data_IF_227541828435
#
_entry.id   IF_227541828435
#
_cell.length_a   1.000
_cell.length_b   1.000
_cell.length_c   1.000
_cell.angle_alpha   90.00
_cell.angle_beta   90.00
_cell.angle_gamma   90.00
#
_symmetry.space_group_name_H-M   'P 1'
#
loop_
_entity.id
_entity.type
_entity.pdbx_description
1 polymer ?
#
# COMPACT_ATOMS: atom_id res chain seq x y z
N UNK A 1 2.61 -14.97 3.91
CA UNK A 1 2.16 -13.71 3.76
C UNK A 1 0.67 -13.45 4.06
N UNK A 2 -0.01 -14.28 4.59
CA UNK A 2 -1.17 -14.58 4.71
C UNK A 2 -1.30 -13.70 6.35
N UNK A 3 -0.36 -14.16 7.02
CA UNK A 3 -0.36 -13.82 8.46
C UNK A 3 0.24 -12.74 8.58
N UNK A 4 0.67 -11.62 7.75
CA UNK A 4 1.03 -9.94 7.73
C UNK A 4 0.31 -9.30 6.96
N UNK A 5 -0.51 -9.58 6.00
CA UNK A 5 -1.08 -8.92 5.32
C UNK A 5 -1.70 -7.97 5.69
N UNK A 6 -1.73 -6.31 5.69
CA UNK A 6 -1.94 -5.06 6.21
C UNK A 6 -3.92 -5.55 5.45
N UNK A 7 -4.51 -5.58 6.47
CA UNK A 7 -6.00 -5.54 6.97
C UNK A 7 -6.66 -5.25 7.98
N UNK A 8 -8.11 -5.00 7.53
CA UNK A 8 -8.40 -4.62 8.92
C UNK A 8 -8.58 -5.27 10.35
N UNK A 9 -8.02 -5.87 10.82
CA UNK A 9 -7.31 -6.83 12.14
C UNK A 9 -6.21 -6.57 11.98
N UNK A 10 -5.47 -6.29 11.48
CA UNK A 10 -4.02 -5.69 11.57
C UNK A 10 -4.35 -4.54 11.85
N UNK A 11 -4.78 -3.77 11.28
CA UNK A 11 -5.20 -2.02 11.57
C UNK A 11 -6.36 -2.19 12.84
N UNK A 12 -6.50 -2.75 13.32
CA UNK A 12 -7.22 -2.44 14.67
C UNK A 12 -6.56 -3.03 15.83
N UNK A 13 -5.30 -3.86 16.06
CA UNK A 13 -4.46 -4.15 16.48
C UNK A 13 -3.64 -3.07 16.76
N UNK A 14 -3.31 -2.33 16.36
CA UNK A 14 -2.23 -0.57 16.48
C UNK A 14 -3.04 0.12 18.04
N UNK A 15 -4.54 -0.06 17.85
CA UNK A 15 -5.28 0.67 18.74
C UNK A 15 -5.54 1.85 18.75
N UNK A 16 -4.68 1.98 17.83
CA UNK A 16 -4.69 4.23 17.11
C UNK A 16 -5.58 4.50 16.38
N UNK A 17 -6.32 5.26 16.09
CA UNK A 17 -7.73 5.76 15.51
C UNK A 17 -7.06 6.72 14.18
N UNK A 18 -5.57 7.02 14.71
CA UNK A 18 -4.69 8.11 13.43
C UNK A 18 -4.01 7.02 12.68
N UNK A 19 -3.80 5.80 13.05
CA UNK A 19 -2.72 5.13 12.07
C UNK A 19 -3.54 5.15 10.42
N UNK A 20 -2.55 5.23 9.76
CA UNK A 20 -2.84 5.31 8.43
C UNK A 20 -1.80 4.29 7.56
N UNK A 21 -1.88 4.27 6.80
CA UNK A 21 -1.22 2.95 5.23
C UNK A 21 -0.69 4.26 4.35
N UNK A 22 0.54 3.31 4.20
CA UNK A 22 1.97 3.85 3.47
C UNK A 22 2.51 2.82 2.58
N UNK A 23 2.09 2.94 1.51
CA UNK A 23 2.97 1.55 0.79
C UNK A 23 3.50 2.19 -0.95
N UNK A 24 5.25 1.95 -0.60
CA UNK A 24 5.95 2.61 -2.35
C UNK A 24 5.49 1.57 -3.33
N UNK A 25 4.38 2.11 -4.16
CA UNK A 25 3.93 1.92 -5.84
C UNK A 25 4.34 0.55 -6.73
N UNK A 26 3.77 -0.28 -7.21
CA UNK A 26 2.59 -0.19 -7.32
C UNK A 26 2.38 -1.24 -6.27
N UNK A 27 1.08 -1.76 -5.77
CA UNK A 27 0.76 -2.60 -4.87
C UNK A 27 -0.46 -3.62 -5.78
N UNK A 28 -0.51 -4.69 -4.99
CA UNK A 28 -1.16 -5.93 -5.17
C UNK A 28 -2.37 -5.90 -4.11
N UNK A 29 -3.58 -5.06 -4.31
CA UNK A 29 -4.72 -5.07 -3.68
C UNK A 29 -5.44 -5.61 -4.02
N UNK A 30 -5.86 -5.58 -5.88
CA UNK A 30 -6.78 -5.88 -6.06
C UNK A 30 -6.43 -7.08 -7.21
N UNK A 31 -7.57 -7.48 -8.06
CA UNK A 31 -6.89 -8.34 -9.10
C UNK A 31 -7.77 -7.53 -10.63
N UNK A 32 -7.08 -6.43 -10.89
CA UNK A 32 -7.81 -5.40 -11.91
C UNK A 32 -6.54 -5.91 -12.80
N UNK A 33 -5.08 -5.99 -12.02
CA UNK A 33 -3.78 -6.31 -13.07
C UNK A 33 -3.76 -7.78 -13.59
N UNK A 34 -3.11 -8.00 -14.73
CA UNK A 34 -2.86 -9.05 -15.06
C UNK A 34 -2.46 -9.89 -14.10
N UNK A 35 -1.08 -9.23 -13.68
CA UNK A 35 -0.65 -10.14 -12.50
C UNK A 35 -0.74 -10.40 -11.32
N UNK A 36 -1.97 -9.66 -11.26
CA UNK A 36 -2.82 -9.56 -9.58
C UNK A 36 -3.85 -10.67 -9.79
N UNK A 37 -4.39 -11.02 -11.69
CA UNK A 37 -5.33 -12.22 -11.48
C UNK A 37 -4.61 -13.58 -11.52
N UNK A 38 -3.23 -13.34 -11.92
CA UNK A 38 -2.40 -15.37 -11.46
C UNK A 38 -1.94 -14.90 -10.36
N UNK A 39 -1.58 -14.16 -9.57
CA UNK A 39 -1.56 -14.36 -8.16
C UNK A 39 -2.95 -14.96 -7.47
N UNK A 40 -4.11 -14.45 -7.57
CA UNK A 40 -5.38 -14.83 -6.98
C UNK A 40 -5.48 -16.31 -7.46
N UNK A 41 -4.92 -16.53 -8.44
CA UNK A 41 -5.42 -17.86 -9.36
C UNK A 41 -4.28 -18.93 -8.59
N UNK A 42 -3.02 -18.25 -8.12
CA UNK A 42 -2.32 -19.24 -7.12
C UNK A 42 -2.43 -19.08 -5.92
N UNK A 43 -3.20 -18.29 -5.58
CA UNK A 43 -2.69 -18.29 -4.19
C UNK A 43 -3.84 -17.78 -3.32
N UNK A 44 -4.82 -18.18 -4.01
CA UNK A 44 -6.63 -18.30 -3.87
C UNK A 44 -6.90 -17.11 -2.60
N UNK A 45 -6.61 -15.97 -3.42
CA UNK A 45 -7.05 -15.37 -1.89
C UNK A 45 -6.89 -13.26 -2.66
N UNK A 46 -7.99 -12.74 -2.77
CA UNK A 46 -8.44 -11.89 -3.00
C UNK A 46 -7.37 -10.38 -3.13
N UNK A 47 -6.39 -10.37 -2.29
CA UNK A 47 -5.55 -9.62 -2.24
C UNK A 47 -4.11 -10.48 -1.75
N UNK A 48 -2.83 -9.62 -1.90
CA UNK A 48 -1.84 -9.98 -1.50
C UNK A 48 -0.95 -9.31 0.00
N UNK A 49 -0.27 -8.48 -0.50
CA UNK A 49 0.09 -7.04 0.94
C UNK A 49 -1.00 -6.51 1.16
N UNK A 50 -1.51 -6.40 0.65
CA UNK A 50 -2.90 -4.78 1.52
C UNK A 50 -4.57 -5.43 1.24
N UNK A 51 -5.38 -5.45 1.92
CA UNK A 51 -6.49 -5.57 1.57
C UNK A 51 -7.22 -4.49 0.49
N UNK A 52 -8.16 -4.08 -0.70
CA UNK A 52 -8.47 -3.04 -1.19
C UNK A 52 -9.32 -2.26 -0.22
N UNK A 53 -9.97 -2.43 1.02
CA UNK A 53 -10.62 -1.88 2.15
C UNK A 53 -9.23 -0.91 2.34
N UNK A 54 -7.78 -1.64 2.63
CA UNK A 54 -7.29 -0.50 3.62
C UNK A 54 -6.40 0.10 2.62
N UNK A 55 -6.03 -0.25 1.29
CA UNK A 55 -5.35 0.56 0.19
C UNK A 55 -6.22 1.59 0.08
N UNK A 56 -7.77 1.97 -0.25
CA UNK A 56 -8.41 3.13 -0.49
C UNK A 56 -9.48 3.36 0.93
N UNK A 57 -8.74 3.43 1.76
CA UNK A 57 -9.35 4.08 2.90
C UNK A 57 -9.00 5.40 2.62
N UNK A 58 -9.56 6.32 4.06
CA UNK A 58 -9.59 7.87 3.69
C UNK A 58 -8.60 8.56 4.01
N UNK A 59 -7.96 7.55 5.32
CA UNK A 59 -6.77 8.12 6.03
C UNK A 59 -5.02 7.47 5.13
N UNK A 60 -5.83 6.62 3.95
CA UNK A 60 -4.59 6.06 3.10
C UNK A 60 -3.61 7.52 2.83
N UNK A 61 -2.33 7.31 3.00
CA UNK A 61 -1.19 8.36 2.47
C UNK A 61 -0.66 7.83 0.79
N UNK A 62 -1.34 6.86 0.70
CA UNK A 62 -0.36 5.86 -0.48
C UNK A 62 0.20 6.91 -1.60
N UNK A 63 -0.71 7.84 -2.32
CA UNK A 63 -0.67 8.75 -3.06
C UNK A 63 0.07 9.81 -3.11
N UNK A 64 0.16 10.58 -1.46
CA UNK A 64 0.79 11.52 -1.10
C UNK A 64 2.22 10.98 -1.08
N UNK A 65 2.82 10.31 -0.66
CA UNK A 65 4.01 9.42 -0.43
C UNK A 65 4.15 9.08 -1.97
N UNK A 66 3.94 8.85 -2.65
CA UNK A 66 4.15 8.36 -4.08
C UNK A 66 4.48 10.09 -4.96
N UNK A 67 3.24 11.02 -4.53
CA UNK A 67 4.26 12.23 -5.20
C UNK A 67 5.25 13.28 -4.42
N UNK A 68 5.20 12.75 -3.34
CA UNK A 68 6.28 13.25 -2.38
C UNK A 68 7.98 12.33 -2.90
N UNK A 69 7.89 11.67 -3.78
CA UNK A 69 9.03 11.19 -4.48
C UNK A 69 9.71 12.08 -5.47
N UNK A 70 8.65 12.57 -6.20
CA UNK A 70 9.86 14.24 -6.93
C UNK A 70 10.15 15.55 -6.02
N UNK A 71 9.30 15.43 -5.06
CA UNK A 71 9.69 16.52 -3.44
C UNK A 71 10.94 16.03 -3.22
N UNK A 72 11.88 14.93 -2.99
CA UNK A 72 12.18 14.53 -2.05
C UNK A 72 13.85 14.83 -2.82
N UNK A 73 13.45 13.86 -4.18
CA UNK A 73 14.71 13.93 -5.31
C UNK A 73 14.88 15.64 -5.64
N UNK A 74 13.66 16.34 -5.81
CA UNK A 74 14.52 17.60 -6.12
C UNK A 74 15.44 18.20 -5.13
N UNK A 75 15.16 18.01 -3.76
CA UNK A 75 15.91 18.74 -2.78
C UNK A 75 16.99 17.98 -2.75
N UNK A 76 17.18 16.68 -2.87
CA UNK A 76 18.09 15.79 -2.88
C UNK A 76 19.30 16.30 -3.57
N UNK A 77 18.94 16.43 -4.88
CA UNK A 77 19.34 17.70 -6.24
C UNK A 77 19.98 18.80 -5.95
N UNK A 78 18.74 19.09 -5.49
CA UNK A 78 19.42 21.09 -4.97
C UNK A 78 20.66 21.29 -4.46
N UNK A 79 20.22 20.24 -3.35
CA UNK A 79 21.66 20.02 -2.42
C UNK A 79 23.17 19.54 -3.05
N UNK A 80 22.75 18.87 -3.73
CA UNK A 80 23.88 17.60 -4.23
C UNK A 80 24.68 18.47 -5.08
N UNK A 81 23.84 18.97 -6.50
CA UNK A 81 24.13 20.12 -7.29
C UNK A 81 24.53 21.66 -7.24
#
# INVERSE_FOLDING_TARGET
MKDYQVNRELMNHTKNSEVFDMYCLSAYYSFETFIGKKIGEKFHGNSFEVTDEIFKISHSLVFKEAANCMHTIKAVSAVAL
#
